data_IF_625798104201
#
_entry.id   IF_625798104201
#
_cell.length_a   1.000
_cell.length_b   1.000
_cell.length_c   1.000
_cell.angle_alpha   90.00
_cell.angle_beta   90.00
_cell.angle_gamma   90.00
#
_symmetry.space_group_name_H-M   'P 1'
#
loop_
_entity.id
_entity.type
_entity.pdbx_description
1 polymer ?
#
# COMPACT_ATOMS: atom_id res chain seq x y z
N UNK A 1 21.69 -11.14 -20.54
CA UNK A 1 21.42 -11.45 -18.92
C UNK A 1 20.24 -11.42 -18.08
N UNK A 2 19.35 -12.14 -18.08
CA UNK A 2 18.45 -12.60 -17.59
C UNK A 2 18.47 -12.66 -16.00
N UNK A 3 17.90 -11.78 -15.06
CA UNK A 3 17.99 -11.46 -13.86
C UNK A 3 16.28 -11.97 -13.62
N UNK A 4 16.57 -13.39 -13.22
CA UNK A 4 15.08 -13.97 -12.78
C UNK A 4 15.59 -13.76 -11.19
N UNK A 5 14.60 -12.66 -10.25
CA UNK A 5 14.33 -13.00 -9.02
C UNK A 5 15.36 -11.63 -8.58
N UNK A 6 14.70 -10.53 -7.64
CA UNK A 6 13.86 -10.93 -6.77
C UNK A 6 12.60 -9.96 -6.93
N UNK A 7 11.69 -9.45 -7.60
CA UNK A 7 10.03 -9.14 -7.64
C UNK A 7 9.26 -9.62 -6.31
N UNK A 8 9.65 -10.55 -5.36
CA UNK A 8 9.38 -11.20 -4.89
C UNK A 8 9.30 -10.20 -3.25
N UNK A 9 10.46 -9.86 -3.38
CA UNK A 9 11.49 -9.23 -2.08
C UNK A 9 10.87 -7.49 -2.61
N UNK A 10 10.67 -6.81 -3.60
CA UNK A 10 10.38 -6.05 -4.03
C UNK A 10 8.76 -5.42 -3.63
N UNK A 11 8.24 -6.51 -4.09
CA UNK A 11 6.67 -6.54 -3.60
C UNK A 11 6.47 -6.48 -2.02
N UNK A 12 7.31 -7.37 -1.36
CA UNK A 12 7.24 -6.97 -0.12
C UNK A 12 7.70 -5.80 0.42
N UNK A 13 8.49 -5.36 0.27
CA UNK A 13 8.80 -4.20 0.55
C UNK A 13 7.84 -3.14 0.34
N UNK A 14 7.54 -3.11 -0.61
CA UNK A 14 6.63 -1.72 -1.70
C UNK A 14 5.22 -1.82 -0.55
N UNK A 15 4.78 -3.22 -0.68
CA UNK A 15 3.65 -3.54 0.71
C UNK A 15 3.90 -2.65 2.02
N UNK A 16 5.24 -3.10 2.57
CA UNK A 16 5.16 -2.64 3.75
C UNK A 16 5.59 -0.69 3.83
N UNK A 17 5.84 -0.19 2.45
CA UNK A 17 6.09 1.23 2.41
C UNK A 17 4.81 1.94 2.33
N UNK A 18 3.78 1.30 1.77
CA UNK A 18 2.51 1.63 1.53
C UNK A 18 1.62 1.70 2.55
N UNK A 19 1.42 0.43 3.72
CA UNK A 19 0.73 0.61 4.57
C UNK A 19 1.04 1.36 5.40
N UNK A 20 2.60 1.37 5.33
CA UNK A 20 3.48 2.91 6.44
C UNK A 20 2.91 4.13 6.09
N UNK A 21 3.24 4.66 5.05
CA UNK A 21 2.26 5.81 4.38
C UNK A 21 1.08 6.04 4.71
N UNK A 22 0.16 4.77 4.37
CA UNK A 22 -1.16 5.10 4.60
C UNK A 22 -1.45 5.31 5.98
N UNK A 23 -1.17 4.69 7.01
CA UNK A 23 -0.96 5.02 8.35
C UNK A 23 -0.63 6.21 8.65
N UNK A 24 0.67 6.91 8.07
CA UNK A 24 0.64 8.33 8.47
C UNK A 24 -0.24 9.22 8.08
N UNK A 25 -0.70 9.15 6.97
CA UNK A 25 -1.55 10.00 6.32
C UNK A 25 -2.81 10.10 6.55
N UNK A 26 -3.38 8.52 7.11
CA UNK A 26 -4.92 8.35 7.24
C UNK A 26 -5.15 9.12 8.62
N UNK A 27 -3.85 8.65 9.81
CA UNK A 27 -3.95 9.41 11.14
C UNK A 27 -3.66 11.17 10.99
N UNK A 28 -3.22 12.02 9.84
CA UNK A 28 -2.82 12.75 9.78
C UNK A 28 -4.07 13.72 9.55
N UNK A 29 -4.84 13.32 8.23
CA UNK A 29 -5.53 14.04 7.77
C UNK A 29 -6.86 13.19 7.61
N UNK A 30 -6.80 12.07 8.06
CA UNK A 30 -8.15 11.47 8.19
C UNK A 30 -8.09 10.16 7.10
N UNK A 31 -9.64 9.24 7.06
CA UNK A 31 -10.02 8.28 5.86
C UNK A 31 -10.03 8.65 4.51
N UNK A 32 -10.18 10.30 4.71
CA UNK A 32 -10.75 11.16 3.43
C UNK A 32 -9.13 11.11 1.91
N UNK A 33 -8.15 10.71 2.67
CA UNK A 33 -6.44 10.85 1.91
C UNK A 33 -6.61 10.24 0.67
N UNK A 34 -5.88 10.65 -0.77
CA UNK A 34 -6.80 9.76 -2.11
C UNK A 34 -5.24 9.22 -1.84
N UNK A 35 -6.02 7.18 -2.67
CA UNK A 35 -5.26 6.84 -2.97
C UNK A 35 -3.45 7.26 -3.65
N UNK A 36 -3.25 8.12 -4.22
CA UNK A 36 -2.37 8.87 -5.25
C UNK A 36 -1.67 9.60 -4.31
N UNK A 37 -1.98 10.17 -3.30
CA UNK A 37 -1.09 10.78 -2.01
C UNK A 37 -0.37 9.85 -1.19
N UNK A 38 -1.41 8.34 -1.19
CA UNK A 38 -1.04 7.53 -0.24
C UNK A 38 0.67 6.94 -1.26
N UNK A 39 0.07 6.68 -2.64
CA UNK A 39 1.31 6.09 -3.85
C UNK A 39 2.57 7.03 -3.49
N UNK A 40 2.24 8.57 -3.52
CA UNK A 40 3.71 9.82 -3.78
C UNK A 40 4.20 9.39 -2.39
N UNK A 41 3.71 9.42 -1.18
CA UNK A 41 4.25 9.08 0.09
C UNK A 41 5.23 7.94 0.48
N UNK A 42 4.48 6.66 -0.13
CA UNK A 42 5.29 5.40 0.03
C UNK A 42 6.07 5.46 -0.88
N UNK A 43 6.20 6.29 -2.15
CA UNK A 43 7.48 6.73 -2.53
C UNK A 43 7.41 5.24 -4.19
N UNK A 44 5.73 4.53 -4.42
CA UNK A 44 5.51 3.90 -5.32
C UNK A 44 4.61 4.16 -6.45
N UNK A 45 4.71 3.60 -7.49
CA UNK A 45 3.86 3.55 -8.73
C UNK A 45 2.64 3.41 -8.08
N UNK A 46 1.46 4.69 -8.68
CA UNK A 46 0.13 4.10 -8.15
C UNK A 46 -0.09 3.07 -9.19
N UNK A 47 -0.14 3.01 -9.87
CA UNK A 47 -0.28 1.29 -10.81
C UNK A 47 0.11 0.19 -9.85
N UNK A 48 1.45 0.46 -9.08
CA UNK A 48 1.76 -0.76 -8.11
C UNK A 48 0.49 -0.67 -7.36
N UNK A 49 0.12 0.17 -6.58
CA UNK A 49 -0.83 0.61 -5.13
C UNK A 49 -2.02 -0.24 -5.59
N UNK A 50 -2.58 0.10 -6.52
CA UNK A 50 -3.61 -0.10 -7.39
C UNK A 50 -3.78 -1.39 -7.48
N UNK A 51 -2.65 -2.77 -7.88
CA UNK A 51 -2.27 -3.95 -8.23
C UNK A 51 -2.07 -4.80 -7.10
N UNK A 52 -1.80 -3.94 -5.65
CA UNK A 52 -2.03 -4.58 -4.14
C UNK A 52 -3.07 -4.32 -3.65
N UNK A 53 -3.63 -3.10 -3.56
CA UNK A 53 -5.02 -3.01 -3.23
C UNK A 53 -5.64 -2.14 -4.07
N UNK A 54 -6.83 -3.14 -4.57
CA UNK A 54 -7.70 -2.23 -5.74
C UNK A 54 -8.56 -1.07 -4.80
N UNK A 55 -9.21 -1.30 -4.12
CA UNK A 55 -9.75 -0.26 -3.02
C UNK A 55 -9.03 0.17 -1.85
N UNK A 56 -9.41 1.26 -1.34
CA UNK A 56 -8.72 1.37 -0.16
C UNK A 56 -9.37 1.14 1.07
N UNK A 57 -10.41 0.22 1.38
CA UNK A 57 -11.01 -0.58 2.33
C UNK A 57 -10.13 -1.66 2.31
N UNK A 58 -9.47 -2.37 1.01
CA UNK A 58 -8.60 -3.44 1.27
C UNK A 58 -7.06 -3.00 1.71
N UNK A 59 -6.44 -1.81 1.95
CA UNK A 59 -5.32 -1.16 2.25
C UNK A 59 -5.61 -0.87 3.47
N UNK A 60 -6.83 0.12 4.07
CA UNK A 60 -7.17 0.07 5.07
C UNK A 60 -7.19 -1.32 5.99
N UNK A 61 -8.17 -2.46 5.33
CA UNK A 61 -8.54 -3.71 5.79
C UNK A 61 -6.90 -4.25 5.64
N UNK A 62 -5.85 -4.33 5.59
CA UNK A 62 -4.56 -4.85 5.53
C UNK A 62 -3.58 -3.64 6.44
N UNK A 63 -3.95 -2.66 6.85
CA UNK A 63 -3.50 -1.89 7.69
C UNK A 63 -3.77 -2.57 9.60
N UNK A 64 -5.07 -2.78 9.43
CA UNK A 64 -5.84 -3.17 10.77
C UNK A 64 -5.11 -4.56 10.65
N UNK A 65 -4.12 -4.88 11.31
CA UNK A 65 -3.80 -6.64 12.01
C UNK A 65 -4.94 -7.28 12.74
N UNK A 66 -5.86 -7.81 11.85
CA UNK A 66 -6.87 -8.92 12.59
C UNK A 66 -8.30 -8.67 12.51
N UNK A 67 -8.65 -8.03 11.20
CA UNK A 67 -10.62 -8.65 10.78
C UNK A 67 -10.52 -8.78 9.13
N UNK A 68 -10.60 -10.00 9.33
CA UNK A 68 -11.12 -11.19 8.21
C UNK A 68 -12.53 -10.38 7.60
N UNK A 69 -12.23 -10.06 6.36
CA UNK A 69 -13.71 -9.47 5.36
C UNK A 69 -14.96 -10.80 5.73
N UNK A 70 -15.96 -10.30 6.75
CA UNK A 70 -17.54 -11.48 7.06
C UNK A 70 -17.94 -11.04 5.76
#
# INVERSE_FOLDING_TARGET
MTQARPLRADAVRNRKKILDAAHLLITRHGPEVPMDAIAEAAGVAVGTLYRHYPTKTDLVGAQRPGLGHR
#
